data_IF_759354232667
#
_entry.id   IF_759354232667
#
_cell.length_a   1.000
_cell.length_b   1.000
_cell.length_c   1.000
_cell.angle_alpha   90.00
_cell.angle_beta   90.00
_cell.angle_gamma   90.00
#
_symmetry.space_group_name_H-M   'P 1'
#
loop_
_entity.id
_entity.type
_entity.pdbx_description
1 polymer ?
#
# COMPACT_ATOMS: atom_id res chain seq x y z
N UNK A 1 13.77 11.07 -4.75
CA UNK A 1 14.95 12.04 -5.25
C UNK A 1 15.83 11.14 -4.33
N UNK A 2 16.84 11.56 -5.62
CA UNK A 2 18.64 11.25 -4.63
C UNK A 2 18.68 11.58 -3.83
N UNK A 3 18.13 12.89 -2.65
CA UNK A 3 18.71 13.41 -1.85
C UNK A 3 18.60 12.38 -0.04
N UNK A 4 19.02 11.06 -0.63
CA UNK A 4 19.00 10.21 1.11
C UNK A 4 20.08 10.43 1.56
N UNK A 5 20.04 10.24 3.21
CA UNK A 5 21.21 9.70 3.92
C UNK A 5 22.09 8.80 3.09
N UNK A 6 23.65 8.89 3.54
CA UNK A 6 24.68 8.31 2.69
C UNK A 6 24.48 6.85 2.85
N UNK A 7 24.37 7.00 4.56
CA UNK A 7 23.80 5.05 4.99
C UNK A 7 22.53 4.29 4.40
N UNK A 8 21.98 5.33 3.50
CA UNK A 8 20.83 4.68 3.25
C UNK A 8 20.97 4.22 1.89
N UNK A 9 21.87 4.78 1.13
CA UNK A 9 22.11 4.40 -0.13
C UNK A 9 22.15 2.94 -0.44
N UNK A 10 23.45 2.06 -0.27
CA UNK A 10 23.30 1.08 -0.44
C UNK A 10 21.90 0.00 -0.09
N UNK A 11 21.40 -0.32 0.89
CA UNK A 11 20.19 -0.82 1.40
C UNK A 11 19.06 -0.49 0.08
N UNK A 12 18.63 1.06 -0.10
CA UNK A 12 18.04 1.58 -1.10
C UNK A 12 18.69 1.19 -2.59
N UNK A 13 19.72 0.97 -2.72
CA UNK A 13 20.19 0.35 -4.48
C UNK A 13 20.19 -0.84 -4.42
N UNK A 14 20.21 -1.45 -3.67
CA UNK A 14 20.23 -3.36 -3.55
C UNK A 14 18.74 -3.50 -3.66
N UNK A 15 17.58 -2.68 -2.82
CA UNK A 15 16.04 -3.05 -3.23
C UNK A 15 15.71 -2.68 -4.64
N UNK A 16 16.19 -1.20 -5.48
CA UNK A 16 16.37 -0.91 -6.38
C UNK A 16 16.56 -2.12 -7.86
N UNK A 17 17.18 -2.31 -7.20
CA UNK A 17 18.15 -3.46 -8.14
C UNK A 17 16.95 -4.45 -7.92
N UNK A 18 16.65 -5.21 -7.11
CA UNK A 18 15.97 -6.29 -6.63
C UNK A 18 14.53 -6.38 -7.08
N UNK A 19 13.70 -4.96 -6.93
CA UNK A 19 12.48 -4.88 -7.72
C UNK A 19 12.32 -4.77 -9.01
N UNK A 20 13.44 -4.15 -9.74
CA UNK A 20 13.59 -3.75 -11.18
C UNK A 20 13.65 -5.11 -12.05
N UNK A 21 14.23 -6.35 -11.13
CA UNK A 21 14.33 -7.62 -12.04
C UNK A 21 13.15 -8.58 -11.34
N UNK A 22 12.39 -8.43 -10.30
CA UNK A 22 11.23 -9.08 -9.61
C UNK A 22 10.35 -8.16 -10.76
N UNK A 23 9.62 -7.34 -10.10
CA UNK A 23 9.06 -6.43 -11.47
C UNK A 23 8.44 -6.84 -12.72
N UNK A 24 9.35 -7.43 -13.74
CA UNK A 24 9.52 -8.17 -14.61
C UNK A 24 9.78 -9.41 -14.82
N UNK A 25 9.91 -9.84 -13.87
CA UNK A 25 10.20 -11.70 -13.96
C UNK A 25 8.72 -12.24 -13.91
N UNK A 26 8.18 -12.96 -14.53
CA UNK A 26 6.96 -14.00 -15.26
C UNK A 26 6.71 -14.44 -13.84
N UNK A 27 7.23 -15.38 -13.62
CA UNK A 27 7.31 -16.11 -12.13
C UNK A 27 6.86 -15.53 -11.25
N UNK A 28 7.21 -13.95 -10.77
CA UNK A 28 7.02 -13.10 -9.81
C UNK A 28 5.33 -12.36 -9.81
N UNK A 29 5.28 -11.82 -10.99
CA UNK A 29 3.93 -11.49 -11.45
C UNK A 29 2.94 -12.38 -11.17
N UNK A 30 3.45 -13.39 -11.78
CA UNK A 30 2.28 -14.76 -11.81
C UNK A 30 2.20 -15.20 -10.14
N UNK A 31 3.06 -15.31 -9.53
CA UNK A 31 2.76 -15.45 -7.75
C UNK A 31 1.92 -14.24 -7.17
N UNK A 32 2.10 -12.92 -7.14
CA UNK A 32 1.51 -11.78 -6.77
C UNK A 32 0.52 -11.99 -7.10
N UNK A 33 -0.20 -11.76 -8.74
CA UNK A 33 -1.60 -12.11 -8.82
C UNK A 33 -2.23 -13.56 -8.64
N UNK A 34 -1.71 -14.11 -8.00
CA UNK A 34 -2.09 -15.27 -7.25
C UNK A 34 -2.52 -14.76 -5.76
N UNK A 35 -2.18 -14.77 -5.28
CA UNK A 35 -2.24 -13.72 -4.01
C UNK A 35 -3.51 -12.39 -4.09
N UNK A 36 -2.72 -11.99 -5.24
CA UNK A 36 -4.06 -10.71 -5.26
C UNK A 36 -5.42 -11.47 -5.43
N UNK A 37 -5.47 -12.15 -6.09
CA UNK A 37 -7.13 -13.15 -5.97
C UNK A 37 -7.24 -13.65 -4.93
N UNK A 38 -6.74 -14.79 -4.87
CA UNK A 38 -6.83 -15.55 -3.60
C UNK A 38 -6.58 -15.13 -2.21
N UNK A 39 -5.89 -14.34 -2.27
CA UNK A 39 -5.82 -13.84 -0.61
C UNK A 39 -6.21 -12.47 -0.58
N UNK A 40 -6.00 -11.55 -0.87
CA UNK A 40 -6.59 -10.02 -1.29
C UNK A 40 -8.33 -9.91 -1.29
N UNK A 41 -8.30 -11.01 -2.70
CA UNK A 41 -9.87 -10.70 -3.05
C UNK A 41 -10.20 -9.88 -4.44
N UNK A 42 -8.81 -9.96 -5.42
CA UNK A 42 -9.66 -9.23 -6.18
C UNK A 42 -10.04 -10.10 -7.59
N UNK A 43 -11.08 -9.83 -8.35
CA UNK A 43 -10.90 -7.83 -8.31
C UNK A 43 -12.63 -7.18 -7.19
N UNK A 44 -11.98 -6.41 -6.80
CA UNK A 44 -13.15 -5.79 -5.46
C UNK A 44 -14.42 -5.30 -6.70
N UNK A 45 -15.12 -4.78 -5.91
CA UNK A 45 -16.70 -4.94 -6.84
C UNK A 45 -16.54 -3.44 -7.32
N UNK A 46 -17.22 -3.35 -7.99
CA UNK A 46 -17.61 -1.79 -8.59
C UNK A 46 -19.32 -2.10 -9.60
N UNK A 47 -20.13 -0.55 -8.97
CA UNK A 47 -21.54 -1.55 -8.83
C UNK A 47 -22.36 1.04 -8.79
N UNK A 48 -23.48 0.77 -9.00
CA UNK A 48 -23.86 1.88 -8.94
C UNK A 48 -24.37 2.64 -7.57
N UNK A 49 -24.14 3.80 -6.78
CA UNK A 49 -24.89 4.04 -5.87
C UNK A 49 -26.36 4.61 -6.54
N UNK A 50 -27.02 3.82 -6.87
CA UNK A 50 -28.44 4.34 -7.15
C UNK A 50 -29.40 4.93 -6.64
N UNK A 51 -29.21 5.58 -5.07
CA UNK A 51 -29.89 5.93 -4.08
C UNK A 51 -29.12 7.41 -4.10
N UNK A 52 -28.02 7.43 -3.58
CA UNK A 52 -27.37 8.93 -3.90
C UNK A 52 -27.34 9.64 -5.07
N UNK A 53 -26.79 8.25 -6.27
CA UNK A 53 -27.21 9.25 -7.37
C UNK A 53 -28.82 9.83 -7.58
N UNK A 54 -29.65 9.55 -7.21
CA UNK A 54 -31.22 10.03 -7.55
C UNK A 54 -31.25 10.90 -6.34
N UNK A 55 -30.67 10.80 -5.00
CA UNK A 55 -30.73 12.01 -4.09
C UNK A 55 -30.21 13.44 -4.78
N UNK A 56 -28.71 13.28 -5.28
CA UNK A 56 -28.49 14.27 -5.37
C UNK A 56 -28.80 15.21 -6.52
N UNK A 57 -29.46 13.87 -7.61
CA UNK A 57 -29.43 14.45 -9.22
C UNK A 57 -28.38 14.92 -9.84
N UNK A 58 -28.15 14.29 -10.96
CA UNK A 58 -26.98 14.64 -11.78
C UNK A 58 -26.34 13.67 -13.08
N UNK A 59 -25.01 13.55 -12.52
CA UNK A 59 -23.91 13.05 -12.56
C UNK A 59 -24.49 11.26 -11.79
N UNK A 60 -24.06 10.59 -12.61
CA UNK A 60 -24.51 8.55 -11.95
C UNK A 60 -22.92 8.87 -11.19
N UNK A 61 -23.23 8.17 -10.30
CA UNK A 61 -22.05 7.86 -8.96
C UNK A 61 -22.26 6.49 -8.85
N UNK A 62 -20.69 5.66 -9.10
CA UNK A 62 -20.38 4.33 -9.02
C UNK A 62 -19.22 4.48 -8.12
N UNK A 63 -19.24 2.99 -7.11
CA UNK A 63 -18.00 3.04 -6.32
C UNK A 63 -17.47 1.87 -6.68
N UNK A 64 -16.04 1.81 -6.65
CA UNK A 64 -15.05 0.98 -6.21
C UNK A 64 -14.43 0.87 -5.23
N UNK A 65 -15.53 -0.17 -4.83
CA UNK A 65 -15.42 -0.98 -3.32
C UNK A 65 -14.22 -1.61 -2.69
N UNK A 66 -13.19 -0.78 -2.81
CA UNK A 66 -11.79 -1.55 -2.52
C UNK A 66 -12.19 -1.96 -0.52
N UNK A 67 -12.99 -1.62 0.41
CA UNK A 67 -13.02 -1.84 1.58
C UNK A 67 -13.96 -3.68 1.54
N UNK A 68 -14.22 -4.27 0.16
CA UNK A 68 -13.92 -5.71 0.34
C UNK A 68 -12.75 -6.24 -0.01
N UNK A 69 -11.61 -5.77 -0.31
CA UNK A 69 -10.37 -6.44 -0.12
C UNK A 69 -10.09 -6.79 0.96
N UNK A 70 -9.55 -8.46 1.45
CA UNK A 70 -9.20 -8.74 2.99
C UNK A 70 -8.10 -7.66 3.49
N UNK A 71 -9.09 -7.54 4.72
CA UNK A 71 -8.14 -6.78 5.94
C UNK A 71 -9.00 -4.89 5.59
N UNK A 72 -9.90 -4.64 4.42
CA UNK A 72 -11.32 -3.63 4.50
C UNK A 72 -10.11 -2.86 3.79
N UNK A 73 -9.07 -2.31 3.46
CA UNK A 73 -8.52 -1.14 2.51
C UNK A 73 -7.14 -1.46 2.06
N UNK A 74 -7.12 -0.21 0.81
CA UNK A 74 -5.77 -1.00 -0.05
C UNK A 74 -4.58 -1.26 0.02
N UNK A 75 -4.07 -0.68 1.80
CA UNK A 75 -2.90 -0.88 1.92
C UNK A 75 -2.18 -2.49 2.24
N UNK A 76 -3.04 -3.34 1.95
CA UNK A 76 -2.80 -4.60 1.59
C UNK A 76 -2.18 -5.58 0.40
N UNK A 77 -2.43 -4.44 -0.72
CA UNK A 77 -1.60 -4.31 -1.81
C UNK A 77 -0.19 -4.51 -1.31
N UNK A 78 0.16 -3.11 -1.20
CA UNK A 78 1.60 -2.85 -0.64
C UNK A 78 2.01 -3.70 0.18
N UNK A 79 1.65 -4.57 1.21
CA UNK A 79 1.87 -4.84 2.47
C UNK A 79 1.99 -6.34 1.45
N UNK A 80 1.22 -7.08 1.08
CA UNK A 80 1.41 -8.23 0.34
C UNK A 80 2.47 -8.12 -0.63
N UNK A 81 2.57 -7.17 -1.33
CA UNK A 81 3.81 -7.12 -2.70
C UNK A 81 5.21 -6.96 -1.81
N UNK A 82 5.33 -6.23 -0.55
CA UNK A 82 6.45 -5.96 0.13
C UNK A 82 7.08 -7.22 1.29
N UNK A 83 5.93 -8.17 1.17
CA UNK A 83 6.16 -9.55 2.12
C UNK A 83 6.78 -10.25 1.05
N UNK A 84 5.77 -10.50 -0.30
CA UNK A 84 6.88 -11.57 -1.11
C UNK A 84 8.14 -10.95 -1.58
N UNK A 85 8.61 -9.15 -1.77
CA UNK A 85 9.74 -9.00 -1.97
C UNK A 85 10.84 -9.54 -0.95
N UNK A 86 10.08 -9.08 0.15
CA UNK A 86 11.08 -9.77 1.64
C UNK A 86 11.26 -11.43 1.19
N UNK A 87 10.77 -12.28 0.85
CA UNK A 87 10.72 -13.61 0.68
C UNK A 87 11.76 -14.17 -0.23
N UNK A 88 11.41 -12.88 -1.77
CA UNK A 88 12.39 -13.12 -2.79
C UNK A 88 14.16 -12.91 -2.23
N UNK A 89 13.85 -11.58 -1.14
CA UNK A 89 14.80 -11.50 -1.07
C UNK A 89 15.77 -12.18 0.08
N UNK A 90 15.31 -13.50 0.52
CA UNK A 90 15.28 -14.42 1.72
C UNK A 90 15.66 -13.41 2.99
N UNK A 91 15.21 -12.36 3.50
CA UNK A 91 15.11 -11.58 4.52
C UNK A 91 14.06 -12.38 5.47
N UNK A 92 14.26 -12.37 6.69
CA UNK A 92 14.01 -13.67 7.84
C UNK A 92 12.91 -12.04 8.24
N UNK A 93 12.78 -10.88 8.37
CA UNK A 93 12.20 -9.31 8.92
C UNK A 93 11.60 -8.76 8.24
N UNK A 94 10.10 -8.60 8.73
CA UNK A 94 9.54 -7.23 8.16
C UNK A 94 9.38 -6.34 8.62
N UNK A 95 9.59 -5.03 8.84
CA UNK A 95 9.29 -4.36 8.88
C UNK A 95 8.86 -3.22 8.75
N UNK A 96 8.16 -1.96 9.12
CA UNK A 96 7.17 -0.89 8.94
C UNK A 96 7.19 -0.21 9.64
N UNK A 97 6.78 1.32 9.77
CA UNK A 97 5.36 2.05 10.22
C UNK A 97 4.59 2.39 10.44
N UNK A 98 3.63 2.50 11.18
CA UNK A 98 2.42 3.15 11.79
C UNK A 98 2.07 4.21 12.37
N UNK A 99 1.18 5.46 11.92
CA UNK A 99 0.79 5.99 12.93
C UNK A 99 -0.95 5.46 13.56
N UNK A 100 -1.77 5.79 12.33
CA UNK A 100 -2.91 5.26 12.83
C UNK A 100 -3.16 3.68 12.74
N UNK A 101 -2.28 2.82 13.37
CA UNK A 101 -1.92 1.70 12.95
C UNK A 101 -2.32 0.39 12.22
N UNK A 102 -3.63 1.25 10.38
CA UNK A 102 -4.16 0.84 9.97
C UNK A 102 -2.57 0.05 8.84
N UNK A 103 -1.56 0.32 8.07
CA UNK A 103 -0.80 -0.04 7.72
C UNK A 103 0.04 -0.81 8.80
N UNK A 104 0.67 -0.99 9.91
CA UNK A 104 0.96 -1.94 10.33
C UNK A 104 -0.12 -3.28 10.78
N UNK A 105 -0.91 -2.73 10.69
CA UNK A 105 -1.92 -3.88 11.10
C UNK A 105 -2.06 -5.02 9.36
N UNK A 106 -2.13 -4.56 8.57
CA UNK A 106 -2.05 -5.08 7.05
C UNK A 106 -0.87 -5.56 7.03
N UNK A 107 0.69 -4.74 7.05
CA UNK A 107 1.99 -5.29 7.06
C UNK A 107 1.86 -6.76 8.33
N UNK A 108 1.32 -6.97 9.36
CA UNK A 108 1.20 -7.66 10.21
C UNK A 108 0.74 -9.02 10.09
N UNK A 109 -0.87 -9.31 8.95
CA UNK A 109 -1.50 -9.63 8.76
C UNK A 109 -0.20 -10.79 7.22
N UNK A 110 -0.03 -9.30 6.12
CA UNK A 110 0.57 -9.94 5.03
C UNK A 110 2.09 -11.00 5.59
N UNK A 111 3.03 -10.44 6.62
CA UNK A 111 3.73 -11.43 7.56
C UNK A 111 3.31 -12.65 7.98
N UNK A 112 2.38 -12.66 8.74
CA UNK A 112 1.65 -13.96 9.01
C UNK A 112 1.10 -14.83 7.88
N UNK A 113 0.70 -14.54 6.94
CA UNK A 113 0.51 -15.22 5.60
C UNK A 113 1.96 -15.50 5.50
N UNK A 114 2.52 -14.84 5.07
CA UNK A 114 3.99 -15.14 4.42
C UNK A 114 4.97 -16.55 5.72
N UNK A 115 4.83 -16.44 6.67
CA UNK A 115 5.61 -16.83 8.00
C UNK A 115 7.14 -16.20 8.13
N UNK A 116 6.80 -14.40 7.87
CA UNK A 116 7.81 -13.57 8.12
C UNK A 116 7.95 -13.29 9.84
N UNK A 117 8.47 -12.90 10.50
CA UNK A 117 8.47 -11.81 11.48
C UNK A 117 8.65 -10.51 11.39
N UNK A 118 7.72 -9.63 12.31
CA UNK A 118 7.26 -8.25 11.82
C UNK A 118 7.54 -7.60 13.03
N UNK A 119 8.08 -6.68 12.82
CA UNK A 119 8.09 -5.74 14.03
C UNK A 119 7.73 -4.45 13.18
N UNK A 120 6.43 -3.40 13.61
CA UNK A 120 6.12 -2.86 13.72
C UNK A 120 6.43 -1.23 14.44
N UNK A 121 7.07 -0.26 14.01
CA UNK A 121 7.65 1.00 14.90
C UNK A 121 6.34 2.08 14.31
N UNK A 122 5.94 2.29 16.09
CA UNK A 122 4.47 3.42 16.22
C UNK A 122 4.87 4.29 17.73
N UNK A 123 4.65 5.44 17.28
CA UNK A 123 4.66 6.46 18.18
C UNK A 123 3.87 6.03 19.14
N UNK A 124 4.50 6.25 20.88
CA UNK A 124 3.75 5.86 21.77
C UNK A 124 2.36 6.92 22.16
N UNK A 125 2.29 7.53 21.73
CA UNK A 125 0.58 8.80 21.71
C UNK A 125 0.34 8.14 20.91
N UNK A 126 0.15 7.29 19.68
CA UNK A 126 -0.54 6.91 18.53
C UNK A 126 -0.80 5.51 19.34
N UNK A 127 0.10 4.66 19.79
CA UNK A 127 -0.29 3.11 20.44
C UNK A 127 -1.31 3.66 21.58
N UNK A 128 -1.60 4.86 22.27
CA UNK A 128 -2.63 4.81 23.15
C UNK A 128 -4.06 5.07 22.79
N UNK A 129 -3.99 6.00 21.28
CA UNK A 129 -5.05 6.28 20.73
C UNK A 129 -5.59 4.65 19.90
N UNK A 130 -4.50 4.26 19.52
CA UNK A 130 -4.93 2.98 18.47
C UNK A 130 -5.13 1.49 18.79
N UNK A 131 -5.23 1.58 20.48
CA UNK A 131 -5.40 0.21 21.19
C UNK A 131 -5.78 -1.22 19.93
N UNK A 132 -7.01 -0.43 19.48
CA UNK A 132 -8.03 -1.31 19.10
C UNK A 132 -6.86 -2.15 17.94
N UNK A 133 -6.15 -1.25 16.94
CA UNK A 133 -5.18 -1.76 16.36
C UNK A 133 -4.13 -2.70 16.48
N UNK A 134 -3.30 -2.09 17.70
CA UNK A 134 -2.08 -2.81 18.55
C UNK A 134 -2.98 -4.16 18.82
N UNK A 135 -3.64 -4.28 19.31
CA UNK A 135 -4.10 -5.76 19.49
C UNK A 135 -4.32 -6.57 18.37
N UNK A 136 -5.08 -5.97 16.60
CA UNK A 136 -4.87 -6.56 15.80
C UNK A 136 -3.40 -6.77 15.41
N UNK A 137 -2.49 -6.73 15.31
CA UNK A 137 -1.18 -6.64 14.75
C UNK A 137 -0.40 -7.54 16.37
N UNK A 138 -0.70 -7.43 17.31
CA UNK A 138 -0.52 -8.35 18.36
C UNK A 138 -0.71 -10.05 17.71
N UNK A 139 -2.14 -9.96 17.60
CA UNK A 139 -2.80 -11.09 17.06
C UNK A 139 -2.39 -11.77 16.09
N UNK A 140 -1.64 -10.92 15.01
CA UNK A 140 -1.02 -11.45 14.04
C UNK A 140 0.53 -11.73 13.97
N UNK A 141 1.08 -11.62 15.31
CA UNK A 141 2.06 -12.13 15.62
C UNK A 141 3.56 -11.08 14.99
N UNK A 142 2.86 -9.94 15.33
CA UNK A 142 3.87 -8.06 15.30
C UNK A 142 4.05 -8.26 16.77
N UNK A 143 5.72 -7.54 16.48
CA UNK A 143 6.49 -7.15 17.38
C UNK A 143 6.31 -5.87 17.36
N UNK A 144 5.37 -4.62 18.22
CA UNK A 144 4.84 -3.11 18.24
C UNK A 144 6.24 -2.87 19.07
N UNK A 145 6.92 -2.17 18.45
CA UNK A 145 8.24 -1.29 18.88
C UNK A 145 7.83 0.28 19.24
N UNK A 146 7.63 0.19 20.46
CA UNK A 146 7.33 1.61 20.97
C UNK A 146 8.56 2.91 20.76
N UNK A 147 8.11 4.43 19.89
CA UNK A 147 8.67 5.27 19.67
C UNK A 147 8.61 6.63 20.62
N UNK A 148 9.33 6.56 21.38
CA UNK A 148 9.41 7.50 22.66
C UNK A 148 9.67 8.92 22.38
N UNK A 149 10.63 8.93 21.50
CA UNK A 149 11.08 10.66 21.01
C UNK A 149 10.61 11.41 20.39
N UNK A 150 10.81 12.56 20.08
CA UNK A 150 10.29 13.63 19.59
C UNK A 150 8.65 13.72 19.65
N UNK A 151 8.03 13.87 18.77
CA UNK A 151 6.40 14.46 18.82
C UNK A 151 5.87 12.49 19.43
N UNK A 152 6.66 11.59 19.66
CA UNK A 152 5.87 10.52 19.79
C UNK A 152 5.16 9.95 18.96
N UNK A 153 4.91 10.24 17.68
CA UNK A 153 3.80 10.13 16.39
C UNK A 153 4.56 9.73 15.23
N UNK A 154 3.50 9.38 14.09
CA UNK A 154 3.85 8.82 12.70
C UNK A 154 5.44 9.00 12.09
N UNK A 155 5.81 10.80 12.57
CA UNK A 155 7.28 11.40 11.69
C UNK A 155 8.25 10.52 12.66
N UNK A 156 8.09 10.31 13.97
CA UNK A 156 9.35 9.52 14.49
C UNK A 156 9.39 8.08 14.36
N UNK A 157 8.32 7.39 14.33
CA UNK A 157 8.43 5.97 14.23
C UNK A 157 9.03 6.14 12.81
N UNK A 158 8.58 6.37 11.39
CA UNK A 158 8.79 6.74 10.36
C UNK A 158 10.96 6.57 10.55
N UNK A 159 10.71 7.61 11.03
CA UNK A 159 12.55 7.68 11.16
C UNK A 159 13.06 6.75 12.00
N UNK A 160 12.65 5.93 13.28
CA UNK A 160 13.28 5.34 13.96
C UNK A 160 13.27 3.66 13.45
N UNK A 161 12.22 3.46 12.34
CA UNK A 161 11.97 2.39 11.52
C UNK A 161 13.15 2.82 10.46
N UNK A 162 13.57 3.23 9.93
CA UNK A 162 14.70 3.39 9.01
C UNK A 162 15.74 2.97 9.59
N UNK A 163 16.67 4.20 10.61
CA UNK A 163 17.66 3.57 11.43
C UNK A 163 18.14 2.26 11.56
N UNK A 164 16.32 1.80 12.19
CA UNK A 164 16.65 0.42 12.44
C UNK A 164 16.68 -0.52 11.38
N UNK A 165 16.58 -0.20 10.08
CA UNK A 165 16.69 -0.95 9.09
C UNK A 165 17.67 -0.30 8.01
N UNK A 166 18.68 0.62 8.66
CA UNK A 166 19.68 0.39 7.88
C UNK A 166 20.95 -0.28 8.60
N UNK A 167 20.51 -0.62 9.79
CA UNK A 167 21.67 -1.41 10.93
C UNK A 167 20.93 -2.51 10.73
N UNK A 168 20.20 -3.05 10.30
CA UNK A 168 19.40 -4.83 10.26
C UNK A 168 19.60 -5.17 8.53
N UNK A 169 20.12 -3.83 7.64
CA UNK A 169 19.47 -4.44 6.27
C UNK A 169 19.47 -5.76 5.48
N UNK A 170 20.68 -6.59 6.68
CA UNK A 170 21.10 -7.98 5.89
C UNK A 170 19.74 -8.75 6.27
N UNK A 171 19.54 -8.74 7.25
CA UNK A 171 18.23 -9.71 7.79
C UNK A 171 16.61 -8.93 7.74
N UNK A 172 16.77 -8.03 7.41
CA UNK A 172 15.73 -6.79 7.12
C UNK A 172 14.81 -6.66 5.71
N UNK A 173 13.92 -6.64 5.86
CA UNK A 173 13.57 -5.60 4.44
C UNK A 173 12.08 -4.73 5.34
N UNK A 174 12.44 -3.48 4.49
CA UNK A 174 11.79 -2.43 5.15
C UNK A 174 10.24 -2.48 4.32
N UNK A 175 9.29 -1.95 4.80
CA UNK A 175 7.95 -1.78 4.06
C UNK A 175 7.50 -0.63 4.20
N UNK A 176 7.36 0.48 3.49
CA UNK A 176 6.69 2.02 3.39
C UNK A 176 5.61 2.17 2.73
N UNK A 177 4.13 1.92 3.79
CA UNK A 177 2.84 2.16 3.03
C UNK A 177 2.57 3.11 2.39
N UNK A 178 3.22 4.37 1.96
CA UNK A 178 3.10 5.41 1.80
C UNK A 178 3.63 6.23 0.44
N UNK A 179 3.41 7.35 -0.05
CA UNK A 179 4.18 7.72 -1.35
C UNK A 179 5.44 8.77 -0.81
N UNK A 180 5.76 8.28 0.36
CA UNK A 180 7.07 9.33 0.84
C UNK A 180 8.32 8.52 1.16
N UNK A 181 9.55 8.90 1.26
CA UNK A 181 10.69 8.57 1.40
C UNK A 181 11.45 8.11 0.21
N UNK A 182 12.57 7.24 0.27
CA UNK A 182 13.10 7.14 -0.86
C UNK A 182 12.54 6.71 -2.17
N UNK A 183 12.68 6.67 -3.78
CA UNK A 183 11.90 6.68 -4.37
C UNK A 183 11.45 5.36 -4.76
N UNK A 184 12.42 4.24 -4.40
CA UNK A 184 11.95 3.20 -4.60
C UNK A 184 10.67 2.12 -3.86
N UNK A 185 10.62 2.76 -2.57
CA UNK A 185 9.09 2.97 -1.97
C UNK A 185 7.80 3.34 -2.32
N UNK A 186 7.63 4.14 -2.92
CA UNK A 186 6.72 5.12 -3.94
C UNK A 186 6.78 4.53 -5.27
N UNK A 187 7.92 3.61 -6.05
CA UNK A 187 7.71 2.67 -7.27
C UNK A 187 6.98 1.50 -7.22
N UNK A 188 7.54 1.13 -5.60
CA UNK A 188 6.67 -0.53 -5.18
C UNK A 188 5.31 -0.16 -5.14
N UNK A 189 4.63 1.03 -3.92
CA UNK A 189 3.56 1.24 -3.76
C UNK A 189 2.91 1.81 -4.75
N UNK A 190 3.09 2.60 -5.69
CA UNK A 190 1.90 2.39 -6.89
C UNK A 190 1.77 1.26 -7.80
N UNK A 191 3.22 0.61 -8.20
CA UNK A 191 2.99 -0.48 -8.57
C UNK A 191 1.87 -1.95 -8.22
N UNK A 192 1.91 -1.56 -6.82
CA UNK A 192 1.03 -2.73 -6.04
C UNK A 192 -0.25 -2.18 -6.09
N UNK A 193 -0.54 -1.05 -5.74
CA UNK A 193 -1.92 -0.61 -5.79
C UNK A 193 -2.49 -0.31 -7.13
N UNK A 194 -1.89 -0.28 -8.19
CA UNK A 194 -2.17 0.31 -9.26
C UNK A 194 -3.14 -1.01 -9.86
N UNK A 195 -3.04 -1.79 -9.36
CA UNK A 195 -4.46 -3.36 -9.19
C UNK A 195 -5.69 -2.40 -9.88
N UNK A 196 -5.54 -1.38 -8.46
CA UNK A 196 -7.08 -0.65 -8.14
C UNK A 196 -7.68 -0.49 -9.27
N UNK A 197 -6.86 0.28 -10.17
CA UNK A 197 -7.10 1.19 -11.73
C UNK A 197 -7.10 0.02 -12.50
N UNK A 198 -6.48 -1.02 -12.28
CA UNK A 198 -6.22 -1.49 -14.04
C UNK A 198 -7.44 -3.00 -13.59
N UNK A 199 -8.25 -3.36 -12.21
CA UNK A 199 -9.23 -3.79 -12.48
C UNK A 199 -10.60 -2.64 -12.59
N UNK A 200 -10.56 -1.29 -12.32
CA UNK A 200 -11.52 -0.44 -12.31
C UNK A 200 -11.82 0.27 -14.17
N UNK A 201 -10.43 0.00 -14.58
CA UNK A 201 -10.65 0.50 -16.40
C UNK A 201 -11.17 -0.62 -16.36
N UNK A 202 -11.04 -1.89 -16.72
CA UNK A 202 -11.86 -3.03 -17.17
C UNK A 202 -13.53 -3.09 -16.83
N UNK A 203 -13.42 -2.98 -15.42
CA UNK A 203 -14.80 -2.63 -15.51
C UNK A 203 -15.85 -1.27 -15.81
N UNK A 204 -15.22 -0.52 -15.90
CA UNK A 204 -15.69 0.43 -16.86
C UNK A 204 -16.24 -0.01 -18.44
N UNK A 205 -15.07 -0.62 -18.97
CA UNK A 205 -15.19 -0.80 -20.38
C UNK A 205 -16.03 -1.86 -20.17
N UNK A 206 -16.49 -2.99 -19.39
CA UNK A 206 -17.26 -4.06 -19.38
C UNK A 206 -18.70 -3.13 -19.19
N UNK A 207 -18.92 -1.95 -18.30
CA UNK A 207 -20.39 -1.73 -18.00
C UNK A 207 -20.80 -0.74 -19.05
N UNK A 208 -19.61 -0.24 -19.47
CA UNK A 208 -19.65 1.39 -20.49
C UNK A 208 -19.64 1.03 -21.89
N UNK A 209 -18.56 -0.09 -22.11
CA UNK A 209 -17.99 0.11 -23.49
C UNK A 209 -16.61 0.58 -23.86
N UNK A 210 -16.49 2.25 -23.23
CA UNK A 210 -15.39 2.55 -22.91
C UNK A 210 -15.35 3.63 -21.87
N UNK A 211 -14.45 4.09 -21.96
CA UNK A 211 -13.86 5.31 -20.92
C UNK A 211 -15.22 6.31 -21.28
N UNK A 212 -15.54 6.68 -20.08
CA UNK A 212 -16.71 7.67 -20.13
C UNK A 212 -15.96 9.56 -20.71
N UNK A 213 -16.57 10.18 -21.42
CA UNK A 213 -15.74 11.42 -22.23
C UNK A 213 -15.60 12.14 -21.24
N UNK A 214 -16.45 12.40 -19.78
CA UNK A 214 -16.54 13.36 -18.85
C UNK A 214 -16.46 12.75 -17.57
N UNK A 215 -15.15 11.52 -17.15
CA UNK A 215 -15.16 11.10 -16.06
C UNK A 215 -14.47 11.90 -14.93
N UNK A 216 -15.08 11.91 -13.56
CA UNK A 216 -14.44 12.18 -12.12
C UNK A 216 -14.48 11.00 -11.75
N UNK A 217 -12.56 10.74 -10.87
CA UNK A 217 -12.43 10.28 -10.41
C UNK A 217 -11.92 10.46 -8.69
N UNK A 218 -12.99 10.62 -8.06
CA UNK A 218 -12.75 11.06 -6.57
C UNK A 218 -12.37 10.16 -5.65
N UNK A 219 -11.17 10.32 -5.15
CA UNK A 219 -10.25 9.78 -3.44
C UNK A 219 -9.81 10.91 -2.62
N UNK A 220 -10.02 10.35 -1.63
CA UNK A 220 -9.13 11.09 -0.98
C UNK A 220 -7.67 10.93 -0.72
N UNK A 221 -6.63 11.67 -0.21
CA UNK A 221 -5.58 11.65 -0.46
C UNK A 221 -5.12 12.20 1.07
N UNK A 222 -4.30 11.06 1.71
CA UNK A 222 -3.46 11.06 2.43
C UNK A 222 -1.79 11.49 2.53
N UNK A 223 -1.28 10.06 2.82
CA UNK A 223 0.13 9.62 2.29
C UNK A 223 0.03 9.17 0.65
N UNK A 224 -0.82 9.30 0.09
CA UNK A 224 -0.81 9.29 -1.52
C UNK A 224 -1.17 7.75 -2.23
N UNK A 225 -1.30 6.92 -1.31
CA UNK A 225 -0.55 5.53 -1.77
C UNK A 225 -2.57 4.97 -2.66
N UNK A 226 -3.20 5.50 -1.64
CA UNK A 226 -4.64 5.24 -2.88
C UNK A 226 -4.77 6.15 -3.90
N UNK A 227 -4.42 7.17 -4.01
CA UNK A 227 -4.36 8.13 -5.22
C UNK A 227 -3.71 7.53 -6.15
N UNK A 228 -2.26 6.90 -5.77
CA UNK A 228 -1.30 6.29 -6.82
C UNK A 228 -1.92 5.15 -7.46
N UNK A 229 -2.61 4.77 -6.96
CA UNK A 229 -3.21 3.52 -7.68
C UNK A 229 -4.44 3.77 -7.98
N UNK A 230 -5.68 4.30 -7.26
CA UNK A 230 -6.76 4.82 -8.11
C UNK A 230 -6.40 5.28 -9.70
N UNK A 231 -5.72 6.08 -9.49
CA UNK A 231 -5.08 6.75 -10.92
C UNK A 231 -4.49 6.79 -11.65
N UNK A 232 -3.56 5.44 -11.15
CA UNK A 232 -2.43 4.89 -12.36
C UNK A 232 -2.54 5.27 -13.70
N UNK A 233 -4.02 3.86 -14.44
CA UNK A 233 -4.19 3.56 -15.45
C UNK A 233 -4.76 4.89 -15.90
N UNK A 234 -4.84 6.02 -15.65
CA UNK A 234 -6.09 6.89 -15.93
C UNK A 234 -4.95 8.00 -16.25
N UNK A 235 -3.55 8.25 -15.79
CA UNK A 235 -2.71 9.08 -16.04
C UNK A 235 -2.45 9.91 -17.18
N UNK A 236 -2.70 9.09 -18.15
CA UNK A 236 -2.34 9.15 -19.35
C UNK A 236 -3.58 9.86 -20.14
N UNK A 237 -4.42 9.79 -19.45
CA UNK A 237 -6.17 10.44 -20.66
C UNK A 237 -5.98 12.09 -20.67
N UNK A 238 -6.54 12.62 -21.44
CA UNK A 238 -6.63 14.26 -21.25
C UNK A 238 -7.24 14.32 -19.83
N UNK A 239 -7.08 15.82 -19.21
CA UNK A 239 -7.82 16.50 -18.13
C UNK A 239 -9.33 16.39 -18.47
N UNK A 240 -9.66 17.31 -19.53
CA UNK A 240 -11.15 16.92 -20.43
C UNK A 240 -11.77 15.80 -20.20
N UNK A 241 -11.25 15.03 -20.67
CA UNK A 241 -11.78 13.59 -20.28
C UNK A 241 -11.74 12.89 -19.25
N UNK A 242 -11.09 12.78 -18.15
CA UNK A 242 -10.76 12.20 -17.06
C UNK A 242 -10.45 13.15 -15.69
N UNK A 243 -10.76 14.11 -14.96
CA UNK A 243 -10.51 14.71 -13.61
C UNK A 243 -10.40 13.88 -12.64
N UNK A 244 -9.67 14.17 -12.10
CA UNK A 244 -9.12 13.15 -10.51
C UNK A 244 -9.65 14.84 -9.65
N UNK A 245 -10.17 14.00 -8.43
CA UNK A 245 -10.41 14.90 -7.46
C UNK A 245 -10.06 14.59 -6.01
#
# INVERSE_FOLDING_TARGET
>A
GNYIPETLKKPVEDLTILFKKLRNNKKFIKERDYYFKNYIGTPTPFFKLKNLTKHLGGAEIWCKQVSKANGGAHKIYNATVHALICKKAKKKYIIGDTGAGYAGKMLSMAAKKFGLKCKIFMGTKDIERQAVNCRAMIKNGAEIVPVDSGSKTLVDAVSECMRYWVSNCDTTHMCIGSTVGPNIFIKICAWSTAQISRELMLQIKKEFGKVPKKLKLINCVGGGSSAMGFWNEFMDYDRSQVEFI
#
